data_IF_899730682973
#
_entry.id   IF_899730682973
#
_cell.length_a   1.000
_cell.length_b   1.000
_cell.length_c   1.000
_cell.angle_alpha   90.00
_cell.angle_beta   90.00
_cell.angle_gamma   90.00
#
_symmetry.space_group_name_H-M   'P 1'
#
loop_
_entity.id
_entity.type
_entity.pdbx_description
1 polymer ?
#
# COMPACT_ATOMS: atom_id res chain seq x y z
N UNK A 1 8.93 -1.58 55.60
CA UNK A 1 7.59 -2.58 55.67
C UNK A 1 7.60 -3.51 54.84
N UNK A 2 7.83 -4.80 54.94
CA UNK A 2 7.17 -5.81 54.31
C UNK A 2 7.97 -6.06 52.83
N UNK A 3 9.33 -6.40 52.74
CA UNK A 3 9.73 -6.65 51.60
C UNK A 3 10.06 -8.41 51.45
N UNK A 4 10.70 -8.65 53.54
CA UNK A 4 10.70 -10.15 53.33
C UNK A 4 9.26 -10.76 52.90
N UNK A 5 8.11 -10.76 53.42
CA UNK A 5 6.95 -11.29 53.51
C UNK A 5 7.13 -11.14 51.84
N UNK A 6 7.05 -10.23 50.66
CA UNK A 6 6.58 -10.82 49.19
C UNK A 6 7.64 -12.05 48.75
N UNK A 7 8.91 -11.58 49.09
CA UNK A 7 10.26 -12.23 48.50
C UNK A 7 9.48 -14.10 49.35
N UNK A 8 8.98 -14.29 50.17
CA UNK A 8 9.02 -15.43 50.62
C UNK A 8 7.69 -16.16 49.97
N UNK A 9 7.12 -15.75 49.11
CA UNK A 9 5.88 -15.99 48.65
C UNK A 9 5.82 -16.11 47.06
N UNK A 10 7.41 -15.93 46.39
CA UNK A 10 7.72 -16.21 45.40
C UNK A 10 8.17 -17.66 44.91
N UNK A 11 8.98 -18.27 45.82
CA UNK A 11 9.00 -19.44 45.73
C UNK A 11 7.93 -20.73 45.73
N UNK A 12 7.67 -21.19 44.78
CA UNK A 12 6.96 -22.57 44.45
C UNK A 12 7.90 -23.79 44.73
N UNK A 13 8.64 -23.72 45.63
CA UNK A 13 8.99 -25.04 46.32
C UNK A 13 9.09 -26.18 45.17
N UNK A 14 9.66 -26.14 43.89
CA UNK A 14 9.79 -27.04 43.01
C UNK A 14 8.48 -27.43 42.21
N UNK A 15 6.94 -26.83 42.85
CA UNK A 15 6.00 -27.10 42.04
C UNK A 15 6.07 -27.33 40.39
N UNK A 16 5.41 -28.79 39.73
CA UNK A 16 5.71 -29.25 38.52
C UNK A 16 3.81 -28.23 38.08
N UNK A 17 4.13 -27.39 37.07
CA UNK A 17 3.29 -26.63 36.43
C UNK A 17 3.41 -27.72 35.49
N UNK A 18 1.60 -27.56 34.65
CA UNK A 18 1.35 -28.01 33.26
C UNK A 18 1.15 -26.81 32.25
N UNK A 19 2.28 -26.34 31.46
CA UNK A 19 1.76 -25.52 30.61
C UNK A 19 1.50 -25.85 29.46
N UNK A 20 0.65 -24.55 28.71
CA UNK A 20 0.22 -25.15 27.27
C UNK A 20 0.66 -23.88 26.08
N UNK A 21 0.76 -24.34 24.61
CA UNK A 21 1.52 -23.12 24.13
C UNK A 21 1.29 -23.27 22.82
N UNK A 22 1.36 -22.20 22.09
CA UNK A 22 0.91 -22.63 20.56
C UNK A 22 2.01 -21.76 19.91
N UNK A 23 2.10 -22.40 18.37
CA UNK A 23 2.91 -21.49 17.45
C UNK A 23 2.45 -20.08 17.22
N UNK A 24 3.90 -18.96 17.41
CA UNK A 24 3.50 -17.87 17.26
C UNK A 24 4.91 -17.25 17.22
N UNK A 25 5.59 -16.92 15.95
CA UNK A 25 6.95 -16.49 15.52
C UNK A 25 6.36 -14.68 16.36
N UNK A 26 7.69 -13.88 16.99
CA UNK A 26 8.98 -15.16 17.34
C UNK A 26 9.08 -15.57 18.67
N UNK A 27 7.61 -15.62 19.67
CA UNK A 27 7.67 -15.75 20.50
C UNK A 27 7.51 -17.61 20.77
N UNK A 28 6.76 -17.96 20.12
CA UNK A 28 6.83 -19.81 20.54
C UNK A 28 7.24 -20.44 19.10
N UNK A 29 8.11 -20.91 18.73
CA UNK A 29 8.42 -21.56 17.66
C UNK A 29 7.97 -22.79 18.09
N UNK A 30 7.55 -23.72 17.04
CA UNK A 30 7.19 -25.28 17.60
C UNK A 30 7.65 -25.98 16.61
N UNK A 31 8.73 -26.88 17.02
CA UNK A 31 9.18 -27.89 16.13
C UNK A 31 8.82 -29.70 16.58
N UNK A 32 8.92 -30.39 15.38
CA UNK A 32 8.64 -31.63 15.58
C UNK A 32 10.19 -32.37 15.26
N UNK A 33 10.83 -33.44 16.48
CA UNK A 33 11.79 -33.81 16.22
C UNK A 33 11.38 -35.04 15.75
N UNK A 34 12.57 -35.63 14.88
CA UNK A 34 12.37 -37.01 14.30
C UNK A 34 12.13 -38.20 15.18
N UNK A 35 12.06 -37.65 16.40
CA UNK A 35 11.81 -39.02 17.57
C UNK A 35 10.46 -38.58 17.94
N UNK A 36 9.61 -37.92 17.76
CA UNK A 36 8.05 -37.39 18.11
C UNK A 36 8.18 -36.36 19.23
N UNK A 37 9.05 -36.05 19.58
CA UNK A 37 9.13 -35.24 20.86
C UNK A 37 9.23 -33.78 20.25
N UNK A 38 8.81 -32.50 21.03
CA UNK A 38 8.61 -31.28 20.50
C UNK A 38 9.77 -30.51 21.18
N UNK A 39 10.19 -29.63 20.50
CA UNK A 39 11.31 -28.70 20.38
C UNK A 39 10.39 -27.49 20.61
N UNK A 40 10.36 -26.73 21.62
CA UNK A 40 9.85 -25.77 21.62
C UNK A 40 10.80 -24.37 21.96
N UNK A 41 11.00 -23.73 21.27
CA UNK A 41 11.59 -22.23 21.81
C UNK A 41 11.36 -21.05 21.53
N UNK A 42 11.90 -19.94 21.83
CA UNK A 42 11.55 -18.66 21.45
C UNK A 42 11.82 -17.21 22.69
N UNK A 43 11.40 -16.15 22.92
CA UNK A 43 11.56 -15.11 23.69
C UNK A 43 10.96 -15.54 24.49
N UNK A 44 9.93 -16.07 24.69
CA UNK A 44 8.67 -16.21 25.28
C UNK A 44 8.87 -17.58 26.69
N UNK A 45 9.67 -18.18 26.21
CA UNK A 45 10.38 -19.52 26.55
C UNK A 45 11.73 -19.12 27.14
N UNK A 46 12.58 -17.98 26.78
CA UNK A 46 13.34 -17.26 27.73
C UNK A 46 12.95 -16.88 28.89
N UNK A 47 11.79 -16.05 28.56
CA UNK A 47 10.87 -15.62 29.83
C UNK A 47 10.68 -16.62 30.90
N UNK A 48 10.03 -17.35 30.67
CA UNK A 48 9.34 -19.10 31.60
C UNK A 48 10.74 -19.56 32.24
N UNK A 49 11.51 -19.69 31.24
CA UNK A 49 12.66 -20.60 31.94
C UNK A 49 13.43 -19.86 32.83
N UNK A 50 13.39 -18.17 33.24
CA UNK A 50 13.80 -17.09 34.21
C UNK A 50 13.02 -17.05 34.64
N UNK A 51 11.84 -17.73 34.58
CA UNK A 51 10.97 -17.07 35.85
C UNK A 51 10.56 -19.09 36.63
N UNK A 52 11.56 -19.69 36.02
CA UNK A 52 11.41 -21.52 36.69
C UNK A 52 12.96 -21.14 37.66
N UNK A 53 14.01 -20.29 37.29
CA UNK A 53 14.27 -19.84 37.66
C UNK A 53 14.66 -19.17 39.30
N UNK A 54 13.98 -18.03 38.98
CA UNK A 54 13.61 -16.89 39.97
C UNK A 54 12.57 -17.46 41.16
N UNK A 55 11.83 -18.33 40.34
CA UNK A 55 10.49 -19.17 41.73
C UNK A 55 9.99 -20.23 41.94
N UNK A 56 11.43 -20.91 41.40
CA UNK A 56 11.53 -22.82 41.35
C UNK A 56 10.91 -23.09 41.20
N UNK A 57 10.13 -23.56 40.29
CA UNK A 57 9.16 -24.08 39.89
C UNK A 57 10.06 -24.83 38.23
N UNK A 58 8.59 -25.91 37.82
CA UNK A 58 9.10 -27.03 36.19
C UNK A 58 7.44 -26.92 35.53
N UNK A 59 8.05 -26.08 34.34
CA UNK A 59 6.94 -26.07 33.52
C UNK A 59 6.78 -27.28 32.28
N UNK A 60 5.87 -28.29 32.45
CA UNK A 60 5.76 -29.32 31.48
C UNK A 60 5.15 -28.52 30.18
N UNK A 61 5.69 -28.41 28.98
CA UNK A 61 5.29 -27.44 28.11
C UNK A 61 5.20 -28.14 26.79
N UNK A 62 3.46 -27.94 26.48
CA UNK A 62 2.72 -29.10 25.26
C UNK A 62 1.99 -28.28 24.34
N UNK A 63 1.62 -28.30 23.48
CA UNK A 63 0.82 -27.86 22.63
C UNK A 63 -0.47 -28.70 22.64
N UNK A 64 -2.00 -27.59 22.31
CA UNK A 64 -3.50 -28.05 22.64
C UNK A 64 -3.84 -29.13 21.30
N UNK A 65 -4.44 -30.06 21.29
CA UNK A 65 -4.30 -31.13 20.24
C UNK A 65 -5.05 -30.55 19.19
N UNK A 66 -6.12 -29.59 19.60
CA UNK A 66 -6.52 -28.60 18.11
C UNK A 66 -5.89 -27.47 17.45
N UNK A 67 -4.80 -27.55 18.17
CA UNK A 67 -3.66 -26.34 17.59
C UNK A 67 -4.03 -24.97 17.58
N UNK A 68 -4.96 -24.76 18.64
CA UNK A 68 -5.67 -23.48 18.26
C UNK A 68 -5.33 -22.59 19.60
N UNK A 69 -5.92 -21.07 19.52
CA UNK A 69 -5.41 -20.77 20.66
C UNK A 69 -6.45 -20.06 21.56
N UNK A 70 -8.00 -20.80 20.89
CA UNK A 70 -9.24 -20.84 21.88
C UNK A 70 -10.36 -19.62 21.32
N UNK A 71 -10.76 -20.69 20.59
CA UNK A 71 -12.47 -19.69 20.61
C UNK A 71 -13.51 -20.20 21.07
N UNK A 72 -14.72 -19.29 21.34
CA UNK A 72 -15.58 -19.85 22.05
C UNK A 72 -16.75 -20.29 20.85
N UNK A 73 -16.73 -22.17 21.08
CA UNK A 73 -17.97 -22.81 20.33
C UNK A 73 -19.72 -22.18 20.73
N UNK A 74 -20.43 -22.36 19.85
CA UNK A 74 -21.96 -22.20 20.04
C UNK A 74 -22.30 -23.15 21.48
N UNK A 75 -21.67 -24.42 21.64
CA UNK A 75 -22.33 -24.77 22.89
C UNK A 75 -21.70 -24.83 24.30
N UNK A 76 -20.85 -23.67 23.84
CA UNK A 76 -20.00 -22.26 25.39
C UNK A 76 -19.02 -23.14 26.05
N UNK A 77 -18.76 -24.45 25.05
CA UNK A 77 -16.81 -24.90 25.65
C UNK A 77 -16.06 -23.99 24.70
N UNK A 78 -15.19 -23.87 25.26
CA UNK A 78 -13.50 -23.33 24.85
C UNK A 78 -12.96 -24.12 24.14
N UNK A 79 -12.18 -23.63 22.93
CA UNK A 79 -11.00 -24.72 21.87
C UNK A 79 -9.84 -23.88 23.05
N UNK A 80 -8.68 -25.33 22.17
CA UNK A 80 -7.27 -24.51 21.98
C UNK A 80 -6.74 -24.11 23.81
N UNK A 81 -5.78 -23.39 23.55
CA UNK A 81 -5.44 -23.09 25.14
C UNK A 81 -6.10 -22.62 26.15
N UNK A 82 -7.26 -21.87 26.00
CA UNK A 82 -8.24 -21.74 26.80
C UNK A 82 -9.59 -22.50 27.21
N UNK A 83 -9.19 -23.43 26.40
CA UNK A 83 -10.24 -24.22 27.00
C UNK A 83 -9.48 -25.65 27.37
N UNK A 84 -8.13 -25.51 27.28
CA UNK A 84 -6.80 -26.60 28.57
C UNK A 84 -6.94 -25.98 30.01
N UNK A 85 -7.12 -24.92 30.11
CA UNK A 85 -6.96 -23.61 30.93
C UNK A 85 -8.40 -24.08 31.96
N UNK A 86 -9.61 -23.80 31.03
CA UNK A 86 -11.04 -23.68 31.48
C UNK A 86 -11.13 -24.92 32.13
N UNK A 87 -10.37 -26.20 31.57
CA UNK A 87 -11.16 -27.55 31.31
C UNK A 87 -10.66 -28.45 33.14
N UNK A 88 -9.13 -28.03 33.46
CA UNK A 88 -8.42 -28.33 34.69
C UNK A 88 -7.32 -29.04 34.09
N UNK A 89 -7.02 -29.10 32.55
CA UNK A 89 -5.78 -29.61 31.98
C UNK A 89 -4.78 -29.06 32.17
N UNK A 90 -4.40 -27.81 31.91
CA UNK A 90 -3.33 -26.81 31.95
C UNK A 90 -3.69 -25.59 33.00
N UNK A 91 -2.75 -25.38 33.67
CA UNK A 91 -2.11 -24.34 34.74
C UNK A 91 -1.90 -22.97 34.59
N UNK A 92 -0.98 -23.05 33.34
CA UNK A 92 -0.48 -21.49 32.90
C UNK A 92 -0.04 -21.86 31.18
N UNK A 93 -0.63 -20.55 30.53
CA UNK A 93 -0.68 -20.39 29.11
C UNK A 93 0.59 -19.76 28.56
N UNK A 94 1.53 -20.26 28.05
CA UNK A 94 2.74 -19.32 28.30
C UNK A 94 2.61 -19.16 26.11
N UNK A 95 2.52 -18.64 26.07
CA UNK A 95 2.42 -17.76 24.44
C UNK A 95 1.91 -16.01 24.54
N UNK A 96 2.05 -15.26 23.56
CA UNK A 96 1.09 -14.12 23.44
C UNK A 96 -0.24 -14.62 23.20
N UNK A 97 -1.11 -14.69 24.01
CA UNK A 97 -2.70 -14.76 24.43
C UNK A 97 -3.37 -13.31 24.03
N UNK A 98 -4.11 -13.52 23.37
CA UNK A 98 -4.55 -11.71 23.17
C UNK A 98 -5.69 -11.49 23.96
N UNK A 99 -5.73 -10.68 24.98
CA UNK A 99 -6.82 -9.75 26.34
C UNK A 99 -8.07 -9.56 25.34
N UNK A 100 -8.99 -10.68 25.07
CA UNK A 100 -10.30 -10.10 25.02
C UNK A 100 -11.28 -10.31 26.21
N UNK A 101 -12.67 -9.27 25.77
CA UNK A 101 -13.68 -9.46 27.00
C UNK A 101 -14.02 -10.87 26.98
N UNK A 102 -13.74 -11.80 25.54
CA UNK A 102 -14.62 -12.88 25.84
C UNK A 102 -13.50 -14.25 26.79
N UNK A 103 -12.24 -14.25 26.24
CA UNK A 103 -11.34 -14.66 27.28
C UNK A 103 -11.22 -14.37 28.47
N UNK A 104 -11.49 -13.34 29.11
CA UNK A 104 -11.21 -12.95 30.25
C UNK A 104 -12.21 -13.23 31.27
N UNK A 105 -13.46 -14.20 30.42
CA UNK A 105 -14.84 -14.38 31.17
C UNK A 105 -14.45 -15.72 32.15
N UNK A 106 -13.18 -16.65 31.29
CA UNK A 106 -12.92 -18.00 32.02
C UNK A 106 -11.09 -18.07 32.22
N UNK A 107 -10.55 -17.13 31.95
CA UNK A 107 -9.00 -16.55 32.13
C UNK A 107 -8.47 -15.78 32.95
N UNK A 108 -7.65 -15.24 33.99
CA UNK A 108 -7.36 -14.37 34.19
C UNK A 108 -5.73 -13.76 33.57
N UNK A 109 -5.78 -12.50 32.87
CA UNK A 109 -4.35 -12.68 32.28
C UNK A 109 -3.40 -11.91 32.96
N UNK A 110 -2.44 -12.36 33.09
CA UNK A 110 -0.97 -11.83 33.85
C UNK A 110 -0.95 -10.87 32.99
N UNK A 111 0.19 -9.66 33.35
CA UNK A 111 0.54 -8.75 32.82
C UNK A 111 1.02 -8.57 31.38
N UNK A 112 0.64 -7.55 30.86
CA UNK A 112 0.89 -7.55 29.17
C UNK A 112 2.51 -7.78 29.18
N UNK A 113 2.90 -8.30 28.22
CA UNK A 113 4.22 -8.62 27.99
C UNK A 113 4.41 -7.33 26.23
N UNK A 114 3.43 -7.43 25.82
CA UNK A 114 3.74 -7.02 24.47
C UNK A 114 2.12 -5.83 23.93
N UNK A 115 1.86 -5.51 22.96
CA UNK A 115 0.70 -5.09 22.32
C UNK A 115 0.50 -5.65 20.93
N UNK A 116 -0.01 -6.92 20.61
CA UNK A 116 -0.62 -7.18 19.60
C UNK A 116 -1.21 -6.35 18.42
N UNK A 117 -0.87 -5.94 17.40
CA UNK A 117 -1.38 -5.51 16.29
C UNK A 117 -1.87 -6.38 14.80
N UNK A 118 -2.38 -6.05 13.64
CA UNK A 118 -2.63 -6.74 13.22
C UNK A 118 -2.81 -5.99 11.70
N UNK A 119 -2.24 -6.52 11.03
CA UNK A 119 -1.60 -5.94 9.58
C UNK A 119 -2.47 -6.83 8.82
N UNK A 120 -3.07 -6.25 7.60
CA UNK A 120 -3.24 -6.91 6.30
C UNK A 120 -2.28 -7.36 5.34
N UNK A 121 -1.66 -8.31 5.10
CA UNK A 121 -1.01 -9.09 3.60
C UNK A 121 -1.19 -9.55 2.58
N UNK A 122 -0.69 -9.04 1.51
CA UNK A 122 -0.66 -10.08 0.23
C UNK A 122 0.10 -9.88 -0.76
N UNK A 123 -0.14 -10.63 -1.62
CA UNK A 123 1.10 -10.69 -3.21
C UNK A 123 0.78 -9.09 -3.57
N UNK A 124 2.68 -8.56 -3.69
CA UNK A 124 2.40 -7.30 -4.16
C UNK A 124 1.93 -6.59 -5.41
N UNK A 125 0.74 -5.94 -5.63
CA UNK A 125 0.08 -5.19 -6.38
C UNK A 125 0.75 -5.20 -7.53
N UNK A 126 0.51 -5.54 -8.39
CA UNK A 126 1.36 -5.08 -9.97
C UNK A 126 0.58 -3.52 -10.12
N UNK A 127 1.33 -2.60 -10.25
CA UNK A 127 0.85 -1.34 -10.63
C UNK A 127 0.46 -1.60 -11.58
N UNK A 128 -1.10 -1.47 -11.69
CA UNK A 128 -1.96 -1.68 -12.63
C UNK A 128 -2.19 0.13 -13.15
N UNK A 129 -1.71 0.90 -12.94
CA UNK A 129 -2.06 2.52 -13.69
C UNK A 129 -1.63 2.20 -15.17
N UNK A 130 -2.41 2.77 -15.81
CA UNK A 130 -2.11 3.05 -17.18
C UNK A 130 -1.10 3.63 -17.41
N UNK A 131 0.01 3.23 -18.24
CA UNK A 131 1.51 3.77 -18.36
C UNK A 131 0.79 5.63 -19.31
N UNK A 132 -0.20 5.31 -19.58
CA UNK A 132 -0.88 6.73 -20.19
C UNK A 132 -1.57 7.76 -18.75
N UNK A 133 -1.23 7.45 -18.04
CA UNK A 133 -1.53 7.85 -16.67
C UNK A 133 -0.94 8.67 -16.20
N UNK A 134 0.59 7.86 -16.45
CA UNK A 134 1.52 8.55 -15.60
C UNK A 134 2.50 9.89 -15.71
N UNK A 135 2.04 10.57 -16.75
CA UNK A 135 2.20 12.02 -16.98
C UNK A 135 1.69 12.41 -17.11
N UNK A 136 0.13 12.16 -16.84
CA UNK A 136 -1.06 13.46 -16.38
C UNK A 136 -1.12 13.61 -15.19
N UNK A 137 -1.09 12.54 -14.70
CA UNK A 137 -1.47 12.48 -13.19
C UNK A 137 -1.13 13.60 -12.21
N UNK A 138 -0.44 14.31 -12.92
CA UNK A 138 0.66 15.38 -11.80
C UNK A 138 -0.48 16.91 -11.53
N UNK A 139 -1.28 16.91 -12.67
CA UNK A 139 -2.20 17.95 -12.36
C UNK A 139 -3.78 17.46 -12.36
N UNK A 140 -4.31 18.08 -11.92
CA UNK A 140 -6.08 17.59 -11.33
C UNK A 140 -6.24 18.44 -12.89
N UNK A 141 -7.79 17.49 -13.04
CA UNK A 141 -8.37 18.03 -14.38
C UNK A 141 -8.58 19.33 -14.68
N UNK A 142 -9.05 20.19 -12.99
CA UNK A 142 -9.22 21.04 -13.44
C UNK A 142 -7.75 21.89 -13.47
N UNK A 143 -6.60 21.83 -13.03
CA UNK A 143 -5.68 22.52 -13.24
C UNK A 143 -5.47 22.45 -15.05
N UNK A 144 -5.38 21.52 -15.50
CA UNK A 144 -5.00 20.84 -16.97
C UNK A 144 -5.88 21.73 -17.50
N UNK A 145 -7.07 22.24 -17.24
CA UNK A 145 -8.07 22.95 -17.92
C UNK A 145 -7.88 24.53 -17.58
N UNK A 146 -7.11 24.89 -16.66
CA UNK A 146 -6.83 26.04 -16.31
C UNK A 146 -5.69 26.65 -17.14
N UNK A 147 -4.85 25.55 -17.24
CA UNK A 147 -3.17 25.93 -17.96
C UNK A 147 -3.94 26.14 -19.40
N UNK A 148 -5.04 25.59 -19.89
CA UNK A 148 -5.53 24.92 -21.40
C UNK A 148 -5.96 27.00 -20.94
N UNK A 149 -6.99 27.42 -20.60
CA UNK A 149 -7.38 28.56 -20.38
C UNK A 149 -6.16 30.19 -20.28
N UNK A 150 -5.26 29.94 -19.55
CA UNK A 150 -3.95 30.46 -19.16
C UNK A 150 -3.38 30.72 -20.96
N UNK A 151 -2.89 29.48 -21.69
CA UNK A 151 -2.32 29.77 -22.59
C UNK A 151 -3.41 30.23 -24.02
N UNK A 152 -4.72 30.13 -23.64
CA UNK A 152 -5.02 30.49 -24.75
C UNK A 152 -5.75 32.51 -24.88
N UNK A 153 -6.06 32.28 -23.62
CA UNK A 153 -5.76 33.82 -23.14
C UNK A 153 -4.43 34.56 -23.35
N UNK A 154 -3.54 33.86 -23.22
CA UNK A 154 -1.89 34.20 -23.45
C UNK A 154 -1.82 34.60 -24.90
N UNK A 155 -2.27 33.50 -25.83
CA UNK A 155 -2.37 33.52 -27.04
C UNK A 155 -3.07 34.86 -27.77
N UNK A 156 -4.33 35.34 -27.05
CA UNK A 156 -5.07 36.06 -27.75
C UNK A 156 -4.43 37.45 -27.66
N UNK A 157 -3.90 37.67 -25.78
CA UNK A 157 -3.23 38.84 -25.47
C UNK A 157 -1.71 39.19 -26.60
N UNK A 158 -0.89 38.17 -26.83
CA UNK A 158 0.11 38.55 -27.58
C UNK A 158 -0.50 38.34 -29.02
N UNK A 159 -1.30 37.98 -29.42
CA UNK A 159 -1.88 38.38 -31.05
C UNK A 159 -2.43 39.69 -30.97
N UNK A 160 -3.66 39.70 -29.74
CA UNK A 160 -3.71 41.42 -29.80
C UNK A 160 -2.68 42.47 -29.86
N UNK A 161 -1.48 42.16 -28.94
CA UNK A 161 -0.04 43.00 -29.01
C UNK A 161 0.06 43.53 -30.46
N UNK A 162 0.75 42.13 -31.30
CA UNK A 162 1.18 42.10 -32.23
C UNK A 162 0.49 42.97 -33.62
N UNK A 163 -1.03 42.55 -33.54
CA UNK A 163 -1.62 43.30 -34.68
C UNK A 163 -2.05 44.67 -34.67
N UNK A 164 -2.79 45.24 -33.34
CA UNK A 164 -2.65 46.25 -33.13
C UNK A 164 -1.95 46.87 -32.27
N UNK A 165 -0.77 46.98 -32.09
CA UNK A 165 0.50 47.85 -31.94
C UNK A 165 0.89 48.61 -32.57
N UNK A 166 0.68 50.11 -32.81
CA UNK A 166 1.32 51.38 -33.72
C UNK A 166 2.84 50.54 -34.20
N UNK A 167 3.65 50.77 -33.01
CA UNK A 167 5.10 49.75 -32.80
C UNK A 167 5.22 49.23 -33.40
N UNK A 168 4.70 48.34 -33.63
CA UNK A 168 5.05 46.70 -34.15
C UNK A 168 5.44 46.97 -35.83
N UNK A 169 6.43 46.18 -35.74
CA UNK A 169 7.29 46.37 -37.49
C UNK A 169 6.56 45.62 -38.53
N UNK A 170 6.05 43.72 -37.84
CA UNK A 170 5.68 43.33 -38.27
C UNK A 170 4.38 42.36 -37.77
N UNK A 171 3.31 42.44 -38.73
CA UNK A 171 2.11 41.73 -38.05
C UNK A 171 1.95 40.26 -38.53
N UNK A 172 2.12 39.70 -37.35
CA UNK A 172 1.95 37.76 -37.48
C UNK A 172 0.19 37.33 -37.27
N UNK A 173 -0.01 36.42 -38.60
CA UNK A 173 -1.52 35.62 -38.43
C UNK A 173 -1.51 34.76 -37.00
N UNK A 174 -2.85 34.15 -36.71
CA UNK A 174 -3.17 33.81 -35.14
C UNK A 174 -2.21 32.79 -35.09
N UNK A 175 -2.03 31.51 -36.38
CA UNK A 175 -1.49 30.37 -36.70
C UNK A 175 -0.30 30.86 -36.11
N UNK A 176 0.64 31.48 -36.44
CA UNK A 176 2.50 31.68 -36.16
C UNK A 176 2.15 32.11 -35.14
N UNK A 177 1.01 33.20 -34.37
CA UNK A 177 1.24 33.38 -33.23
C UNK A 177 1.42 32.01 -32.09
N UNK A 178 0.16 31.61 -32.27
CA UNK A 178 -0.46 30.37 -31.19
C UNK A 178 1.10 29.48 -31.77
N UNK A 179 1.84 28.95 -32.64
CA UNK A 179 2.53 27.91 -32.74
C UNK A 179 4.01 29.02 -32.06
N UNK A 180 4.11 29.92 -31.77
CA UNK A 180 5.26 30.67 -30.95
C UNK A 180 4.99 30.21 -29.46
N UNK A 181 3.95 30.44 -28.94
CA UNK A 181 3.41 30.15 -27.65
C UNK A 181 3.67 29.10 -27.46
N UNK A 182 3.34 27.72 -28.24
CA UNK A 182 3.53 26.62 -28.20
C UNK A 182 4.73 26.22 -28.02
N UNK A 183 5.36 26.99 -29.14
CA UNK A 183 7.11 26.80 -28.83
C UNK A 183 7.80 27.50 -27.46
N UNK A 184 7.79 28.26 -26.99
CA UNK A 184 7.51 28.55 -25.28
C UNK A 184 7.48 27.79 -24.62
N UNK A 185 6.24 26.54 -24.43
CA UNK A 185 6.15 25.75 -23.64
C UNK A 185 7.09 24.83 -23.89
N UNK A 186 7.04 24.45 -25.11
CA UNK A 186 8.54 23.52 -25.51
C UNK A 186 9.65 23.81 -25.15
N UNK A 187 10.18 25.08 -24.44
CA UNK A 187 11.26 25.50 -24.00
C UNK A 187 12.27 25.78 -25.25
N UNK A 188 11.13 26.08 -26.10
CA UNK A 188 12.02 26.08 -27.50
C UNK A 188 12.51 28.09 -28.17
N UNK A 189 13.98 28.17 -28.37
CA UNK A 189 13.93 29.16 -28.69
C UNK A 189 13.35 29.62 -30.08
N UNK A 190 12.59 31.39 -29.83
CA UNK A 190 12.56 31.47 -31.59
C UNK A 190 13.06 32.56 -31.98
N UNK A 191 13.12 32.84 -33.12
CA UNK A 191 13.82 33.69 -34.09
C UNK A 191 13.04 35.34 -33.69
N UNK A 192 11.89 35.71 -32.91
CA UNK A 192 10.82 36.67 -32.51
C UNK A 192 11.21 37.89 -32.64
N UNK A 193 11.08 38.55 -33.72
CA UNK A 193 11.58 40.30 -34.10
C UNK A 193 10.38 40.98 -33.15
N UNK A 194 10.16 40.77 -32.21
CA UNK A 194 8.58 41.59 -31.44
C UNK A 194 9.73 42.84 -31.09
N UNK A 195 9.36 44.01 -31.96
CA UNK A 195 9.47 45.44 -31.27
C UNK A 195 9.28 46.75 -30.81
N UNK A 196 7.74 46.30 -30.58
CA UNK A 196 7.03 47.08 -29.82
C UNK A 196 7.09 46.69 -28.23
N UNK A 197 7.28 48.04 -27.31
CA UNK A 197 7.37 47.40 -25.62
C UNK A 197 5.78 46.66 -24.87
N UNK A 198 4.77 46.55 -25.52
CA UNK A 198 3.49 46.09 -25.43
C UNK A 198 4.15 44.43 -25.35
N UNK A 199 4.07 43.97 -26.89
CA UNK A 199 4.25 42.95 -27.06
C UNK A 199 5.54 41.84 -26.61
N UNK A 200 6.81 43.13 -26.49
CA UNK A 200 7.78 42.52 -25.39
C UNK A 200 7.57 42.15 -24.31
N UNK A 201 6.85 42.87 -23.37
CA UNK A 201 5.74 42.48 -21.99
C UNK A 201 5.26 41.18 -22.04
N UNK A 202 4.43 41.59 -23.25
CA UNK A 202 3.30 40.32 -23.18
C UNK A 202 3.89 39.36 -23.46
N UNK A 203 4.98 38.98 -24.38
CA UNK A 203 5.52 38.15 -24.80
C UNK A 203 6.53 37.34 -23.22
N UNK A 204 7.29 38.12 -22.61
CA UNK A 204 7.71 38.16 -21.48
C UNK A 204 6.89 37.28 -20.44
N UNK A 205 5.99 37.88 -20.35
CA UNK A 205 5.07 37.11 -19.34
C UNK A 205 4.44 35.48 -19.93
N UNK A 206 4.69 35.35 -21.14
CA UNK A 206 4.42 34.29 -21.51
C UNK A 206 5.25 33.50 -21.18
N UNK A 207 6.60 33.78 -21.40
CA UNK A 207 7.87 33.25 -21.10
C UNK A 207 7.91 32.94 -19.80
N UNK A 208 8.12 33.59 -19.30
CA UNK A 208 7.84 33.76 -17.12
C UNK A 208 6.79 32.25 -16.88
N UNK A 209 5.68 32.44 -17.74
CA UNK A 209 4.33 31.39 -17.27
C UNK A 209 5.09 29.95 -17.32
N UNK A 210 5.57 29.85 -19.13
CA UNK A 210 5.54 28.75 -19.77
C UNK A 210 7.32 28.04 -18.92
N UNK A 211 7.97 29.05 -18.24
CA UNK A 211 8.93 28.23 -17.60
C UNK A 211 8.55 27.90 -16.08
N UNK A 212 7.97 28.74 -15.28
CA UNK A 212 7.22 28.50 -14.23
C UNK A 212 6.22 27.01 -14.10
N UNK A 213 5.28 26.65 -15.08
CA UNK A 213 4.72 25.22 -15.35
C UNK A 213 5.70 24.40 -15.95
N UNK A 214 6.57 24.38 -16.42
CA UNK A 214 7.69 23.53 -16.81
C UNK A 214 8.39 23.07 -16.01
N UNK A 215 9.03 24.06 -14.93
CA UNK A 215 10.12 23.81 -13.67
C UNK A 215 8.97 22.92 -12.33
N UNK A 216 7.58 23.34 -12.26
CA UNK A 216 6.98 22.66 -11.62
C UNK A 216 7.11 21.19 -12.15
N UNK A 217 6.21 21.02 -13.25
CA UNK A 217 5.81 20.08 -13.80
C UNK A 217 7.27 18.91 -14.15
N UNK A 218 8.60 19.35 -14.08
CA UNK A 218 9.59 18.67 -13.95
C UNK A 218 10.13 18.10 -12.63
N UNK A 219 9.51 19.00 -11.99
CA UNK A 219 10.03 19.19 -10.39
C UNK A 219 9.48 17.52 -9.79
N UNK A 220 8.05 17.85 -10.00
CA UNK A 220 7.34 16.17 -9.37
C UNK A 220 6.85 15.26 -10.44
N UNK A 221 7.59 15.31 -11.77
CA UNK A 221 8.38 13.98 -12.42
C UNK A 221 9.74 13.41 -11.80
N UNK A 222 10.45 14.26 -11.13
CA UNK A 222 11.56 13.95 -11.00
C UNK A 222 11.37 13.22 -9.49
N UNK A 223 10.02 13.83 -8.04
CA UNK A 223 10.24 13.47 -7.08
C UNK A 223 9.45 11.87 -7.21
N UNK A 224 8.65 11.77 -8.62
CA UNK A 224 8.02 10.42 -8.47
C UNK A 224 8.91 9.49 -8.95
N UNK A 225 10.07 9.80 -10.23
CA UNK A 225 10.45 8.68 -10.44
C UNK A 225 11.67 8.53 -9.93
N UNK A 226 11.98 9.54 -8.14
CA UNK A 226 12.95 8.55 -7.65
C UNK A 226 12.01 7.93 -6.44
N UNK A 227 10.94 8.30 -5.97
CA UNK A 227 9.91 7.86 -4.94
C UNK A 227 9.81 6.56 -5.27
N UNK A 228 9.99 5.45 -5.29
CA UNK A 228 8.78 3.99 -5.72
C UNK A 228 8.31 4.01 -4.67
N UNK A 229 7.10 4.97 -4.52
CA UNK A 229 5.98 4.49 -3.44
C UNK A 229 5.44 3.22 -3.87
N UNK A 230 5.01 2.37 -3.22
CA UNK A 230 4.51 1.12 -2.71
C UNK A 230 3.02 1.25 -3.12
N UNK A 231 2.58 0.84 -4.56
CA UNK A 231 0.96 0.82 -4.52
C UNK A 231 -0.02 0.05 -4.03
N UNK A 232 -0.90 0.33 -2.72
CA UNK A 232 -1.75 -0.56 -2.43
C UNK A 232 -3.15 -0.26 -2.60
N UNK A 233 -3.58 -1.11 -3.13
CA UNK A 233 -4.85 -1.36 -3.86
C UNK A 233 -6.05 -1.09 -3.19
N UNK A 234 -5.77 -1.28 -1.46
CA UNK A 234 -6.81 -1.63 -0.77
C UNK A 234 -5.69 -0.61 0.58
N UNK A 235 -6.88 0.21 1.71
CA UNK A 235 -6.66 1.32 2.53
C UNK A 235 -7.56 0.56 3.62
N UNK A 236 -8.23 -0.37 3.66
CA UNK A 236 -8.61 -1.00 4.66
C UNK A 236 -10.42 -1.84 4.34
N UNK A 237 -10.99 -2.59 5.49
CA UNK A 237 -12.15 -3.38 5.35
C UNK A 237 -13.51 -2.51 4.27
N UNK A 238 -13.40 -1.16 4.32
CA UNK A 238 -14.34 -1.13 3.26
C UNK A 238 -13.68 -0.87 1.95
N UNK A 239 -12.73 -0.64 1.69
CA UNK A 239 -12.12 -0.94 -0.07
C UNK A 239 -12.16 -2.32 -0.44
N UNK A 240 -11.45 -3.64 0.79
CA UNK A 240 -11.94 -4.68 0.40
C UNK A 240 -13.30 -5.72 0.15
N UNK A 241 -14.36 -4.32 0.53
CA UNK A 241 -15.86 -4.88 0.92
C UNK A 241 -16.12 -4.27 -0.72
N UNK A 242 -15.97 -3.60 -1.12
CA UNK A 242 -15.90 -2.10 -2.47
C UNK A 242 -15.52 -2.97 -3.59
N UNK A 243 -14.47 -4.17 -3.81
CA UNK A 243 -13.74 -4.78 -4.89
C UNK A 243 -14.70 -6.24 -4.97
N UNK A 244 -14.86 -6.80 -4.05
CA UNK A 244 -16.06 -7.94 -4.29
C UNK A 244 -15.73 -9.39 -4.23
N UNK A 245 -14.03 -9.44 -4.97
CA UNK A 245 -13.68 -10.09 -5.70
C UNK A 245 -12.39 -10.87 -4.70
N UNK A 246 -12.13 -10.17 -3.94
CA UNK A 246 -10.94 -10.56 -2.58
C UNK A 246 -11.61 -11.36 -1.37
N UNK A 247 -10.83 -12.45 -1.40
CA UNK A 247 -11.45 -12.68 0.18
C UNK A 247 -9.96 -12.71 0.91
N UNK A 248 -10.83 -12.70 2.41
CA UNK A 248 -9.82 -12.16 3.73
C UNK A 248 -9.52 -13.11 4.45
N UNK A 249 -8.76 -13.51 4.52
CA UNK A 249 -7.50 -14.89 5.86
C UNK A 249 -7.71 -14.60 6.70
N UNK A 250 -8.32 -15.33 7.35
CA UNK A 250 -7.90 -15.41 9.60
C UNK A 250 -7.44 -16.70 10.00
N UNK A 251 -7.06 -16.68 10.60
CA UNK A 251 -6.29 -18.22 11.66
C UNK A 251 -7.49 -18.30 12.26
N UNK A 252 -7.83 -20.06 12.51
CA UNK A 252 -8.63 -20.58 13.00
C UNK A 252 -8.84 -20.53 14.02
N UNK A 253 -9.81 -20.15 15.15
CA UNK A 253 -9.48 -20.14 16.92
C UNK A 253 -8.38 -18.80 17.16
N UNK A 254 -8.32 -18.46 16.28
CA UNK A 254 -7.76 -16.85 16.57
C UNK A 254 -8.69 -15.55 17.27
N UNK A 255 -8.07 -15.02 18.27
CA UNK A 255 -8.44 -13.43 19.04
C UNK A 255 -9.91 -12.68 18.20
N UNK A 256 -9.33 -12.44 16.58
CA UNK A 256 -9.88 -11.84 15.83
C UNK A 256 -10.64 -12.71 14.98
N UNK A 257 -11.26 -14.04 15.08
CA UNK A 257 -12.15 -14.56 14.65
C UNK A 257 -13.67 -14.51 15.33
N UNK A 258 -13.03 -14.28 16.50
CA UNK A 258 -14.42 -13.75 17.44
C UNK A 258 -14.37 -12.83 17.79
N UNK A 259 -13.88 -11.40 17.76
CA UNK A 259 -13.83 -10.32 17.48
C UNK A 259 -14.98 -9.76 16.30
N UNK A 260 -14.45 -10.25 15.22
CA UNK A 260 -15.39 -9.90 13.94
C UNK A 260 -16.64 -10.73 13.63
N UNK A 261 -16.78 -11.85 14.42
CA UNK A 261 -18.11 -12.93 14.40
C UNK A 261 -18.69 -11.90 15.27
N UNK A 262 -18.35 -11.34 16.48
CA UNK A 262 -19.32 -11.01 17.12
C UNK A 262 -19.90 -9.53 17.61
N UNK A 263 -19.31 -8.74 15.98
CA UNK A 263 -18.95 -7.13 16.18
C UNK A 263 -20.13 -6.97 16.03
N UNK A 264 -20.77 -6.01 16.48
CA UNK A 264 -21.74 -4.91 16.39
C UNK A 264 -22.13 -3.85 15.18
N UNK A 265 -20.36 -4.00 14.61
CA UNK A 265 -20.45 -2.78 13.44
C UNK A 265 -20.87 -3.98 12.34
N UNK A 266 -21.62 -3.15 11.61
CA UNK A 266 -22.29 -3.23 9.97
C UNK A 266 -21.06 -3.54 9.30
N UNK A 267 -20.31 -2.90 9.21
CA UNK A 267 -18.77 -3.09 8.30
C UNK A 267 -18.41 -4.69 8.93
N UNK A 268 -17.99 -5.12 9.74
CA UNK A 268 -17.26 -5.87 10.33
C UNK A 268 -18.39 -7.30 10.10
N UNK A 269 -19.18 -7.32 10.45
CA UNK A 269 -20.55 -8.05 9.79
C UNK A 269 -20.68 -8.31 8.73
N UNK A 270 -20.45 -7.46 7.90
CA UNK A 270 -20.63 -7.59 6.25
C UNK A 270 -18.81 -8.59 5.77
N UNK A 271 -18.15 -7.99 6.46
CA UNK A 271 -16.76 -8.55 5.99
C UNK A 271 -16.58 -9.92 6.32
N UNK A 272 -17.29 -10.05 7.79
CA UNK A 272 -17.52 -11.72 8.17
C UNK A 272 -18.05 -12.62 6.83
N UNK A 273 -19.85 -12.21 6.56
CA UNK A 273 -20.20 -12.80 5.58
C UNK A 273 -19.83 -13.04 4.30
N UNK A 274 -19.02 -11.78 3.63
CA UNK A 274 -18.89 -11.62 2.22
C UNK A 274 -17.77 -11.79 1.90
N UNK A 275 -16.57 -11.81 2.87
CA UNK A 275 -15.11 -12.22 2.72
C UNK A 275 -14.82 -13.20 3.49
N UNK A 276 -14.92 -13.76 4.62
CA UNK A 276 -14.33 -14.70 5.06
C UNK A 276 -15.03 -15.96 5.24
N UNK A 277 -16.30 -15.96 5.19
CA UNK A 277 -16.82 -17.25 4.97
C UNK A 277 -17.26 -17.67 3.75
N UNK A 278 -16.88 -18.65 3.18
CA UNK A 278 -15.95 -19.91 4.19
C UNK A 278 -14.62 -20.32 3.71
N UNK A 279 -14.11 -19.66 3.28
CA UNK A 279 -12.85 -20.25 2.65
C UNK A 279 -11.84 -18.99 3.00
N UNK A 280 -12.09 -18.15 3.82
CA UNK A 280 -11.39 -17.64 4.63
C UNK A 280 -10.41 -17.84 5.70
N UNK A 281 -10.39 -19.16 6.38
CA UNK A 281 -10.13 -19.74 7.74
C UNK A 281 -8.49 -20.60 7.57
N UNK A 282 -7.50 -19.77 7.72
CA UNK A 282 -6.54 -20.97 7.82
C UNK A 282 -6.07 -21.54 9.14
N UNK A 283 -5.70 -22.97 8.65
CA UNK A 283 -5.59 -23.18 9.86
C UNK A 283 -4.07 -22.84 11.04
N UNK A 284 -3.14 -22.43 10.44
CA UNK A 284 -2.07 -21.29 10.92
C UNK A 284 -1.21 -20.31 10.36
N UNK A 285 -0.69 -19.72 10.58
CA UNK A 285 -0.22 -18.38 10.50
C UNK A 285 0.96 -18.81 8.59
N UNK A 286 1.50 -19.81 9.02
CA UNK A 286 2.22 -20.32 7.56
C UNK A 286 1.51 -20.41 6.47
N UNK A 287 0.43 -21.27 6.48
CA UNK A 287 -0.83 -21.67 5.53
C UNK A 287 -1.29 -20.76 5.34
N UNK A 288 -1.45 -19.66 6.14
CA UNK A 288 -2.28 -18.17 5.43
C UNK A 288 -1.49 -17.80 4.80
N UNK A 289 -0.49 -17.34 4.98
CA UNK A 289 0.58 -16.40 4.16
C UNK A 289 0.98 -17.43 3.14
N UNK A 290 0.75 -18.50 3.18
CA UNK A 290 1.15 -19.10 1.58
C UNK A 290 0.02 -19.08 1.26
N UNK A 291 -1.06 -19.02 1.54
CA UNK A 291 -2.23 -18.39 0.77
C UNK A 291 -2.56 -17.10 0.27
N UNK A 292 -1.74 -16.46 0.75
CA UNK A 292 -1.73 -14.73 0.31
C UNK A 292 -1.01 -14.33 -0.63
N UNK A 293 -0.34 -15.57 -1.12
CA UNK A 293 0.71 -15.54 -2.44
C UNK A 293 -0.37 -15.73 -3.51
N UNK A 294 -1.37 -15.99 -3.62
CA UNK A 294 -2.36 -16.31 -5.02
C UNK A 294 -3.08 -14.71 -4.32
N UNK A 295 -3.42 -14.79 -6.23
CA UNK A 295 -4.46 -13.68 -6.53
C UNK A 295 -5.74 -13.47 -5.75
N UNK A 296 -6.21 -12.46 -5.34
CA UNK A 296 -7.36 -11.89 -4.89
C UNK A 296 -7.48 -12.70 -3.03
N UNK A 297 -6.23 -12.91 -2.46
CA UNK A 297 -5.92 -13.12 -1.13
C UNK A 297 -5.54 -12.24 -0.39
N UNK A 298 -6.21 -11.83 0.67
CA UNK A 298 -5.33 -10.75 1.70
C UNK A 298 -5.86 -11.55 2.89
N UNK A 299 -4.52 -11.55 3.79
CA UNK A 299 -4.60 -12.40 4.92
C UNK A 299 -3.76 -11.22 5.80
N UNK A 300 -4.97 -11.72 7.18
CA UNK A 300 -4.68 -10.98 8.60
C UNK A 300 -3.73 -11.42 9.49
N UNK A 301 -2.95 -10.55 9.69
CA UNK A 301 -1.33 -11.57 10.63
C UNK A 301 -1.27 -10.35 11.64
N UNK A 302 -0.54 -10.83 12.30
CA UNK A 302 0.31 -10.09 14.03
C UNK A 302 1.61 -10.07 13.29
N UNK A 303 1.31 -8.38 13.20
CA UNK A 303 2.69 -7.87 12.38
C UNK A 303 4.06 -8.48 13.51
N UNK A 304 4.11 -8.79 14.26
CA UNK A 304 5.88 -9.16 14.85
C UNK A 304 5.44 -11.09 14.44
N UNK A 305 4.60 -11.70 14.25
CA UNK A 305 4.63 -12.63 13.68
C UNK A 305 4.67 -12.69 11.90
N UNK A 306 4.31 -11.97 11.18
CA UNK A 306 4.89 -12.01 10.02
C UNK A 306 6.68 -11.67 9.70
N UNK A 307 6.91 -11.22 10.31
CA UNK A 307 8.45 -10.76 10.39
C UNK A 307 9.51 -11.86 11.07
N UNK A 308 8.38 -12.11 12.21
CA UNK A 308 8.79 -13.51 12.54
C UNK A 308 9.63 -15.12 11.94
N UNK A 309 8.56 -15.08 10.91
CA UNK A 309 8.68 -16.35 10.25
C UNK A 309 10.00 -16.56 9.44
N UNK A 310 9.81 -17.71 9.07
CA UNK A 310 11.24 -18.14 8.13
C UNK A 310 10.83 -17.74 6.79
N UNK A 311 10.07 -16.87 6.41
CA UNK A 311 9.43 -16.93 5.05
C UNK A 311 10.56 -15.38 4.65
N UNK A 312 10.67 -14.95 3.28
CA UNK A 312 10.91 -13.71 2.50
C UNK A 312 9.95 -12.62 2.40
N UNK A 313 9.65 -11.89 3.36
CA UNK A 313 8.64 -11.10 3.67
C UNK A 313 8.67 -9.85 2.39
N UNK A 314 9.14 -9.93 1.48
CA UNK A 314 9.72 -9.11 -0.24
C UNK A 314 8.65 -9.75 -0.90
N UNK A 315 8.41 -10.77 -1.07
CA UNK A 315 6.64 -11.98 -1.85
C UNK A 315 5.43 -11.26 -1.31
N UNK A 316 5.86 -10.13 -0.16
CA UNK A 316 4.45 -9.88 0.15
C UNK A 316 4.57 -7.91 0.43
N UNK A 317 3.07 -7.47 0.06
CA UNK A 317 2.95 -6.36 0.71
C UNK A 317 2.11 -5.86 1.95
N UNK A 318 2.90 -5.57 3.09
CA UNK A 318 2.06 -5.51 4.24
C UNK A 318 1.15 -3.51 3.82
N UNK A 319 -0.21 -4.10 4.12
CA UNK A 319 -0.19 -2.84 4.29
C UNK A 319 -0.41 -1.94 5.34
N UNK A 320 -0.48 0.00 5.09
CA UNK A 320 0.51 0.53 6.15
C UNK A 320 -0.88 0.31 7.76
N UNK A 321 -2.17 0.30 7.17
CA UNK A 321 -2.94 0.46 8.51
C UNK A 321 -3.04 -1.15 9.37
N UNK A 322 -2.91 -0.45 10.59
CA UNK A 322 -3.01 -1.27 11.62
C UNK A 322 -4.94 -1.67 12.24
N UNK A 323 -5.09 -2.89 12.35
CA UNK A 323 -5.93 -3.10 13.33
C UNK A 323 -6.04 -4.09 14.09
N UNK A 324 -7.01 -3.72 14.77
CA UNK A 324 -7.16 -4.74 16.42
C UNK A 324 -5.90 -4.65 16.92
N UNK A 325 -5.52 -3.66 17.72
CA UNK A 325 -4.75 -3.58 18.68
C UNK A 325 -5.07 -4.13 20.44
N UNK A 326 -4.06 -5.42 20.70
CA UNK A 326 -4.90 -6.39 21.74
C UNK A 326 -3.41 -5.82 22.99
N UNK A 327 -3.28 -5.72 24.12
CA UNK A 327 -2.44 -6.28 25.23
C UNK A 327 -2.36 -7.85 25.12
N UNK A 328 -1.47 -8.13 25.18
CA UNK A 328 -0.86 -9.44 25.23
C UNK A 328 -0.09 -10.20 25.96
N UNK A 329 -0.30 -11.50 26.39
CA UNK A 329 0.40 -12.20 27.29
C UNK A 329 0.13 -13.07 28.12
N UNK A 330 0.48 -13.90 28.95
CA UNK A 330 0.19 -15.12 29.70
C UNK A 330 -0.87 -15.40 30.38
N UNK A 331 -1.62 -16.41 30.26
CA UNK A 331 -3.05 -15.98 31.23
C UNK A 331 -2.89 -17.63 31.93
N UNK A 332 -3.82 -17.33 32.84
CA UNK A 332 -4.26 -18.73 34.16
C UNK A 332 -5.29 -18.83 34.30
N UNK A 333 -5.87 -19.93 34.91
CA UNK A 333 -7.44 -20.46 35.03
C UNK A 333 -7.53 -19.04 36.10
N UNK A 334 -8.86 -18.52 35.84
CA UNK A 334 -9.98 -17.54 36.19
C UNK A 334 -9.79 -17.72 37.56
N UNK A 335 -9.83 -17.11 38.83
CA UNK A 335 -9.32 -16.91 40.16
C UNK A 335 -8.43 -17.89 40.69
N UNK A 336 -7.09 -18.64 39.92
CA UNK A 336 -6.23 -18.92 40.51
C UNK A 336 -5.31 -17.94 41.13
N UNK A 337 -4.75 -18.97 42.75
CA UNK A 337 -3.63 -18.23 43.22
C UNK A 337 -2.44 -17.97 42.58
N UNK A 338 -2.05 -18.99 41.64
CA UNK A 338 -0.84 -18.27 40.53
C UNK A 338 -0.99 -16.48 40.61
N UNK A 339 -2.14 -16.65 39.53
CA UNK A 339 -2.10 -14.77 38.95
C UNK A 339 -1.03 -14.03 39.85
N UNK A 340 -1.83 -13.48 40.51
CA UNK A 340 -0.67 -12.26 42.02
C UNK A 340 0.83 -12.95 41.57
N UNK A 341 1.04 -13.78 41.92
CA UNK A 341 2.33 -14.39 42.11
C UNK A 341 2.90 -13.63 41.07
N UNK A 342 2.81 -14.76 39.91
CA UNK A 342 3.06 -14.37 38.25
C UNK A 342 3.62 -13.39 37.78
N UNK A 343 2.24 -12.36 38.21
CA UNK A 343 2.76 -10.89 38.18
C UNK A 343 3.45 -10.03 38.16
N UNK A 344 3.90 -10.50 40.13
CA UNK A 344 4.75 -9.34 40.56
C UNK A 344 6.01 -9.83 40.16
N UNK A 345 6.42 -11.26 39.94
CA UNK A 345 7.74 -12.14 39.10
C UNK A 345 7.74 -11.25 37.64
N UNK A 346 7.31 -11.34 36.69
CA UNK A 346 6.57 -10.60 35.33
C UNK A 346 7.17 -9.67 35.74
N UNK A 347 6.06 -8.82 36.32
CA UNK A 347 6.89 -6.90 36.37
C UNK A 347 7.82 -6.79 36.88
N UNK A 348 9.01 -7.63 37.40
CA UNK A 348 10.18 -7.42 37.58
C UNK A 348 10.62 -7.80 36.58
N UNK A 349 11.10 -8.94 36.09
CA UNK A 349 11.77 -9.05 34.39
C UNK A 349 11.30 -7.89 33.95
N UNK A 350 10.55 -7.00 33.65
CA UNK A 350 9.65 -6.08 32.71
C UNK A 350 10.93 -4.94 33.65
N UNK A 351 10.77 -4.46 34.72
CA UNK A 351 11.40 -3.27 35.37
C UNK A 351 13.09 -3.80 35.37
N UNK A 352 13.14 -4.64 34.98
CA UNK A 352 14.85 -5.09 35.35
C UNK A 352 15.04 -5.28 33.63
N UNK A 353 14.51 -4.85 32.43
CA UNK A 353 14.92 -5.20 31.20
C UNK A 353 14.69 -6.12 30.99
N UNK A 354 15.16 -7.58 30.95
CA UNK A 354 14.69 -8.87 31.11
C UNK A 354 14.17 -9.22 29.72
N UNK A 355 13.00 -8.98 29.95
CA UNK A 355 12.10 -8.48 28.91
C UNK A 355 12.23 -8.27 27.46
N UNK A 356 13.07 -7.02 27.31
CA UNK A 356 13.55 -6.39 26.47
C UNK A 356 14.57 -6.62 25.82
N UNK A 357 15.27 -7.56 26.84
CA UNK A 357 16.61 -8.43 25.99
C UNK A 357 16.55 -9.26 25.44
N UNK A 358 15.32 -10.50 26.10
CA UNK A 358 14.64 -11.49 25.13
C UNK A 358 14.45 -11.08 23.58
N UNK A 359 13.38 -10.15 23.83
CA UNK A 359 12.72 -9.61 22.91
C UNK A 359 13.74 -9.34 21.42
N UNK A 360 14.63 -8.44 21.94
CA UNK A 360 15.90 -8.16 20.94
C UNK A 360 16.74 -9.30 20.45
N UNK A 361 17.19 -10.31 21.38
CA UNK A 361 17.54 -11.28 20.75
C UNK A 361 16.93 -12.35 19.72
N UNK A 362 14.96 -12.63 19.78
CA UNK A 362 14.62 -12.81 19.09
C UNK A 362 14.07 -11.89 18.11
N UNK A 363 14.32 -11.04 18.04
CA UNK A 363 13.81 -9.89 16.95
C UNK A 363 14.88 -9.98 15.55
N UNK A 364 13.84 -10.40 14.24
CA UNK A 364 14.47 -10.45 13.23
C UNK A 364 14.50 -9.23 12.85
N UNK A 365 15.49 -8.75 11.62
CA UNK A 365 15.22 -7.31 11.13
C UNK A 365 14.49 -7.44 10.30
N UNK A 366 13.75 -6.42 9.67
CA UNK A 366 12.80 -6.14 8.57
C UNK A 366 13.90 -5.95 7.50
N UNK A 367 13.68 -6.56 6.97
CA UNK A 367 14.49 -6.51 5.18
C UNK A 367 14.27 -5.25 5.06
N UNK A 368 15.11 -4.58 4.04
CA UNK A 368 15.12 -3.42 3.25
C UNK A 368 13.93 -4.31 1.92
N UNK A 369 13.25 -4.40 1.23
CA UNK A 369 12.90 -4.73 0.21
C UNK A 369 12.65 -3.90 -0.94
N UNK A 370 13.24 -2.45 -0.63
CA UNK A 370 13.27 -1.51 -1.43
C UNK A 370 14.26 -2.08 -2.50
N UNK A 371 14.15 -2.36 -3.63
CA UNK A 371 15.08 -2.41 -4.97
C UNK A 371 15.97 -0.66 -4.47
N UNK A 372 16.83 -1.03 -3.39
CA UNK A 372 18.00 0.24 -3.59
C UNK A 372 18.63 0.25 -4.68
N UNK A 373 18.65 -0.56 -5.89
CA UNK A 373 19.09 -0.49 -6.99
C UNK A 373 18.02 0.30 -7.55
N UNK A 374 18.69 1.59 -8.34
CA UNK A 374 17.98 2.68 -9.16
C UNK A 374 17.66 1.76 -10.07
N UNK A 375 16.39 1.58 -10.63
CA UNK A 375 15.86 0.81 -11.58
C UNK A 375 15.85 1.42 -13.08
N UNK A 376 16.53 1.19 -14.14
CA UNK A 376 16.43 1.77 -15.36
C UNK A 376 15.13 1.97 -15.36
N UNK A 377 14.62 3.19 -16.18
CA UNK A 377 13.49 3.54 -17.14
C UNK A 377 13.64 2.59 -18.29
N UNK A 378 12.19 1.84 -17.97
CA UNK A 378 12.21 0.94 -18.74
C UNK A 378 11.44 1.40 -20.43
N UNK A 379 11.51 0.96 -21.55
CA UNK A 379 10.93 0.94 -22.77
C UNK A 379 8.85 0.96 -22.18
N UNK A 380 8.48 0.29 -21.46
CA UNK A 380 6.91 -0.03 -20.86
C UNK A 380 6.69 1.22 -20.58
N UNK A 381 7.43 2.17 -19.71
CA UNK A 381 7.12 3.65 -19.41
C UNK A 381 7.08 4.54 -20.27
N UNK A 382 8.05 4.45 -20.95
CA UNK A 382 8.01 5.61 -21.83
C UNK A 382 7.30 5.89 -23.55
N UNK A 383 6.08 3.97 -23.39
CA UNK A 383 5.55 3.59 -24.36
C UNK A 383 4.73 4.87 -25.09
N UNK A 384 3.95 5.61 -24.17
CA UNK A 384 2.96 7.02 -24.09
C UNK A 384 3.91 7.67 -25.16
N UNK A 385 4.80 7.93 -24.67
CA UNK A 385 5.95 8.97 -25.21
C UNK A 385 5.80 8.71 -27.27
N UNK A 386 6.53 7.93 -26.45
CA UNK A 386 6.69 7.79 -28.59
C UNK A 386 5.63 6.99 -29.60
N UNK A 387 4.74 6.81 -28.80
CA UNK A 387 3.44 6.66 -29.24
C UNK A 387 2.47 8.06 -30.08
N UNK A 388 3.00 9.04 -29.12
CA UNK A 388 2.34 10.72 -29.78
C UNK A 388 3.02 11.05 -30.52
N UNK A 389 4.68 10.54 -30.42
CA UNK A 389 5.16 10.85 -31.88
C UNK A 389 4.90 10.09 -33.39
N UNK A 390 4.48 8.88 -32.70
CA UNK A 390 4.39 8.02 -34.31
C UNK A 390 3.02 8.83 -35.11
N UNK A 391 2.25 9.15 -33.91
CA UNK A 391 0.80 9.28 -33.90
C UNK A 391 1.11 10.59 -35.06
N UNK A 392 1.41 11.72 -34.14
CA UNK A 392 1.44 13.01 -34.18
C UNK A 392 2.50 13.15 -36.25
N UNK A 393 3.68 12.68 -36.13
CA UNK A 393 4.34 11.95 -38.07
C UNK A 393 3.70 11.24 -38.65
N UNK A 394 2.71 11.10 -38.41
CA UNK A 394 1.50 10.06 -39.38
C UNK A 394 0.67 11.34 -40.16
N UNK A 395 0.11 11.68 -38.62
CA UNK A 395 -1.07 12.97 -39.28
C UNK A 395 -0.65 14.36 -40.35
N UNK A 396 0.70 14.50 -39.61
CA UNK A 396 1.83 15.22 -40.62
C UNK A 396 2.06 15.12 -42.18
N UNK A 397 1.97 13.45 -42.59
CA UNK A 397 2.40 13.09 -43.32
C UNK A 397 1.08 13.04 -44.39
N UNK A 398 -0.32 13.20 -43.74
CA UNK A 398 -1.38 13.01 -44.26
C UNK A 398 -1.82 14.28 -44.36
N UNK A 399 -1.58 15.00 -43.94
CA UNK A 399 -2.26 16.53 -44.13
C UNK A 399 -1.01 17.11 -44.94
N UNK A 400 0.38 16.99 -45.10
CA UNK A 400 0.97 17.10 -46.72
C UNK A 400 0.34 16.31 -47.52
N UNK A 401 0.18 15.31 -47.52
CA UNK A 401 -1.05 14.22 -49.52
C UNK A 401 -1.72 15.30 -48.89
N UNK A 402 -3.12 15.67 -48.38
CA UNK A 402 -4.48 16.48 -48.59
C UNK A 402 -4.14 17.78 -49.10
N UNK A 403 -2.67 18.58 -48.41
CA UNK A 403 -2.18 19.70 -48.84
C UNK A 403 -2.13 19.86 -50.54
N UNK A 404 -0.89 18.82 -51.29
CA UNK A 404 -0.73 18.21 -52.41
C UNK A 404 -1.63 18.11 -52.96
N UNK A 405 -3.20 16.85 -52.58
CA UNK A 405 -4.15 16.90 -53.30
C UNK A 405 -5.13 17.92 -53.53
N UNK A 406 -5.21 18.68 -53.04
CA UNK A 406 -6.02 20.48 -52.63
C UNK A 406 -5.24 21.50 -53.75
N UNK A 407 -3.85 21.40 -53.67
CA UNK A 407 -2.86 22.13 -54.62
C UNK A 407 -3.24 21.39 -56.17
N UNK A 408 -3.29 20.43 -56.23
CA UNK A 408 -3.08 19.48 -57.92
C UNK A 408 -4.48 20.04 -58.32
N UNK A 409 -5.52 19.98 -57.22
CA UNK A 409 -7.01 19.88 -58.29
C UNK A 409 -7.60 21.59 -58.09
N UNK A 410 -7.03 22.26 -57.40
CA UNK A 410 -7.02 23.93 -57.71
C UNK A 410 -6.53 24.56 -59.24
N UNK A 411 -5.52 23.92 -59.15
CA UNK A 411 -4.49 23.83 -60.53
C UNK A 411 -5.02 23.35 -61.94
N UNK A 412 -6.00 22.20 -61.48
CA UNK A 412 -6.49 21.34 -62.70
C UNK A 412 -7.87 22.24 -62.89
N UNK A 413 -8.72 22.67 -61.80
CA UNK A 413 -9.63 23.65 -61.52
C UNK A 413 -9.53 24.62 -62.61
N UNK A 414 -8.20 25.78 -61.83
CA UNK A 414 -7.87 26.70 -62.75
C UNK A 414 -7.54 26.87 -64.54
N UNK A 415 -6.99 25.71 -64.29
CA UNK A 415 -6.78 25.87 -66.17
C UNK A 415 -7.87 25.50 -66.80
N UNK A 416 -8.54 24.77 -66.35
CA UNK A 416 -10.64 24.45 -66.97
C UNK A 416 -11.14 25.51 -67.33
N UNK A 417 -11.11 26.63 -66.31
CA UNK A 417 -11.58 27.77 -65.95
C UNK A 417 -10.96 28.56 -67.02
N UNK A 418 -9.50 28.63 -66.93
CA UNK A 418 -9.17 29.61 -68.39
C UNK A 418 -8.80 28.94 -69.82
N UNK A 419 -9.24 27.63 -69.96
CA UNK A 419 -9.42 26.96 -71.38
C UNK A 419 -11.22 27.45 -72.06
N UNK A 420 -12.19 28.09 -70.62
CA UNK A 420 -13.63 27.78 -70.55
C UNK A 420 -13.52 29.75 -71.73
N UNK A 421 -12.63 30.34 -70.85
CA UNK A 421 -12.56 32.16 -71.08
C UNK A 421 -11.66 32.26 -72.42
N UNK A 422 -10.67 31.45 -72.58
CA UNK A 422 -9.94 31.41 -73.64
C UNK A 422 -11.35 30.56 -75.20
N UNK A 423 -11.97 30.45 -75.21
CA UNK A 423 -13.22 30.08 -75.75
C UNK A 423 -14.71 30.59 -76.20
N UNK A 424 -14.46 31.55 -75.59
CA UNK A 424 -15.43 33.42 -75.80
C UNK A 424 -14.62 34.26 -76.80
N UNK A 425 -13.07 34.22 -76.46
CA UNK A 425 -12.66 35.22 -77.14
C UNK A 425 -12.40 35.29 -78.87
N UNK A 426 -12.39 34.06 -79.64
CA UNK A 426 -12.22 33.67 -80.79
C UNK A 426 -13.58 33.37 -81.77
N UNK A 427 -15.00 34.39 -81.72
CA UNK A 427 -15.57 34.11 -82.42
C UNK A 427 -16.34 35.42 -83.09
N UNK A 428 -15.21 36.07 -82.67
CA UNK A 428 -15.83 37.92 -83.52
C UNK A 428 -14.54 38.20 -84.38
N UNK A 429 -14.41 37.59 -85.27
CA UNK A 429 -13.30 38.01 -86.70
C UNK A 429 -13.79 37.02 -87.77
N UNK A 430 -14.44 37.26 -88.51
CA UNK A 430 -15.18 37.26 -89.99
C UNK A 430 -16.23 37.46 -89.81
N UNK A 431 -16.72 38.60 -90.33
CA UNK A 431 -18.04 39.15 -91.28
C UNK A 431 -17.36 40.47 -91.83
N UNK A 432 -16.38 40.77 -92.76
CA UNK A 432 -16.92 41.86 -93.29
C UNK A 432 -16.71 41.86 -94.78
#
# INVERSE_FOLDING_TARGET
MNNERFERRLDLLGAKLRCVTEQQAPGVYIQQTAEGAWQIFGWMLDLVATLEQMMNFTCNISPPPDRQFGALRKDGSWTGLVGEVDAGRADLIVTSLDNTVARASVVDFLVALEMTGFVMIMRPARDMRSVWTRYTSEFSTGVWLALGAVLTLGCGVFHVAVTRSPCETRRAPLPETCSLVLAALASQGCESLVTASSSRLAWLTILWATVLVSVHYTSWLYSTLTLNVPFYPYDGFQSLLDDGHSTLGLVAGSSIQTEIEESKDPILQRVWKELIYPKGLAPNDVEGMKMSRHDGYVFLIIESSFYGNNINPCDYTVLPKTFFKFPSGFAVRKGSPLGPIFDAALVKLINTGVLRRSKIKWAKLKPDCSDLGVSPITLKQMISTFFILAVGSILAFIFLGCEKIWDRNKFKFNIKLRRHSGREGTSSFNDA
#
